data_IF_071885903269
#
_entry.id   IF_071885903269
#
_cell.length_a   1.000
_cell.length_b   1.000
_cell.length_c   1.000
_cell.angle_alpha   90.00
_cell.angle_beta   90.00
_cell.angle_gamma   90.00
#
_symmetry.space_group_name_H-M   'P 1'
#
loop_
_entity.id
_entity.type
_entity.pdbx_description
1 polymer ?
#
# COMPACT_ATOMS: atom_id res chain seq x y z
N UNK A 1 16.71 -13.62 -30.06
CA UNK A 1 16.41 -13.41 -28.79
C UNK A 1 15.41 -12.62 -28.95
N UNK A 2 14.48 -13.30 -28.18
CA UNK A 2 12.68 -13.31 -27.93
C UNK A 2 12.79 -11.91 -27.03
N UNK A 3 12.13 -10.89 -26.74
CA UNK A 3 11.63 -10.01 -26.86
C UNK A 3 11.04 -10.11 -25.39
N UNK A 4 11.89 -10.08 -23.81
CA UNK A 4 10.63 -10.82 -23.07
C UNK A 4 9.58 -9.29 -23.02
N UNK A 5 8.07 -9.75 -22.38
CA UNK A 5 7.31 -9.53 -21.91
C UNK A 5 7.57 -7.99 -21.47
N UNK A 6 7.04 -7.09 -21.31
CA UNK A 6 7.25 -5.69 -20.78
C UNK A 6 5.70 -5.75 -19.51
N UNK A 7 5.74 -5.32 -18.21
CA UNK A 7 4.75 -5.30 -17.40
C UNK A 7 3.69 -4.39 -18.53
N UNK A 8 2.79 -4.77 -18.49
CA UNK A 8 1.34 -4.52 -18.65
C UNK A 8 0.83 -2.65 -18.41
N UNK A 9 0.32 -2.25 -18.68
CA UNK A 9 -0.66 -0.85 -18.27
C UNK A 9 -1.80 -1.17 -17.57
N UNK A 10 -1.83 -0.57 -16.98
CA UNK A 10 -3.02 -0.71 -15.93
C UNK A 10 -3.50 0.99 -15.51
N UNK A 11 -4.70 1.03 -15.50
CA UNK A 11 -5.75 2.45 -15.15
C UNK A 11 -4.86 2.61 -13.70
N UNK A 12 -4.84 1.33 -12.99
CA UNK A 12 -4.62 2.24 -11.34
C UNK A 12 -3.21 2.96 -11.31
N UNK A 13 -2.50 2.41 -12.11
CA UNK A 13 -1.00 3.41 -12.71
C UNK A 13 -1.73 4.74 -13.30
N UNK A 14 -1.99 5.41 -13.89
CA UNK A 14 -2.65 6.20 -14.67
C UNK A 14 -2.18 7.20 -13.52
N UNK A 15 -0.97 8.68 -13.89
CA UNK A 15 -0.65 9.38 -13.19
C UNK A 15 -1.01 10.69 -14.41
N UNK A 16 -1.41 11.54 -13.75
CA UNK A 16 -1.36 12.79 -14.31
C UNK A 16 -0.04 13.56 -14.38
N UNK A 17 -0.19 14.21 -16.02
CA UNK A 17 1.26 14.82 -16.08
C UNK A 17 2.48 14.06 -15.73
N UNK A 18 2.80 13.07 -15.43
CA UNK A 18 3.67 12.13 -14.68
C UNK A 18 4.05 12.52 -13.45
N UNK A 19 3.00 13.07 -12.58
CA UNK A 19 3.37 13.20 -11.24
C UNK A 19 3.50 12.32 -10.69
N UNK A 20 4.28 11.70 -9.66
CA UNK A 20 4.04 10.96 -8.54
C UNK A 20 2.84 10.80 -7.89
N UNK A 21 2.40 9.35 -7.23
CA UNK A 21 1.15 9.51 -6.70
C UNK A 21 1.79 9.59 -5.20
N UNK A 22 0.63 10.25 -4.57
CA UNK A 22 0.33 10.62 -3.13
C UNK A 22 0.13 9.35 -2.39
N UNK A 23 0.66 8.20 -1.88
CA UNK A 23 0.25 7.30 -1.43
C UNK A 23 -0.26 7.42 0.01
N UNK A 24 -1.15 7.45 0.70
CA UNK A 24 -1.32 7.75 2.55
C UNK A 24 -1.22 6.24 3.04
N UNK A 25 0.09 6.07 4.04
CA UNK A 25 0.27 4.57 3.85
C UNK A 25 -0.86 4.87 5.48
N UNK A 26 -1.29 3.30 5.47
CA UNK A 26 -2.72 2.98 6.39
C UNK A 26 -3.65 4.48 6.66
N UNK A 27 -4.08 5.08 5.25
CA UNK A 27 -4.94 6.34 5.85
C UNK A 27 -3.99 7.74 5.94
N UNK A 28 -2.91 7.99 6.24
CA UNK A 28 -2.03 8.33 6.92
C UNK A 28 -1.51 8.52 8.43
N UNK A 29 -1.13 7.25 8.76
CA UNK A 29 -0.89 6.52 10.16
C UNK A 29 -0.39 7.77 10.96
N UNK A 30 0.80 8.56 10.81
CA UNK A 30 1.28 9.42 11.71
C UNK A 30 0.26 11.24 11.68
N UNK A 31 -0.92 11.13 11.03
CA UNK A 31 -1.77 12.33 11.42
C UNK A 31 -2.93 11.53 12.30
N UNK A 32 -3.46 10.13 11.98
CA UNK A 32 -5.22 9.70 12.12
C UNK A 32 -4.81 8.35 12.71
N UNK A 33 -5.83 7.65 13.66
CA UNK A 33 -5.35 6.30 13.63
C UNK A 33 -5.34 4.94 12.30
N UNK A 34 -4.42 4.31 12.46
CA UNK A 34 -4.19 3.66 10.93
C UNK A 34 -5.39 2.60 10.69
N UNK A 35 -5.33 2.52 9.38
CA UNK A 35 -6.34 1.48 9.32
C UNK A 35 -7.68 1.48 9.55
N UNK A 36 -8.39 2.84 9.66
CA UNK A 36 -9.24 3.21 9.51
C UNK A 36 -10.27 4.13 9.01
N UNK A 37 -11.56 3.74 8.79
CA UNK A 37 -12.62 4.68 7.97
C UNK A 37 -11.96 6.36 8.48
N UNK A 38 -12.08 6.42 9.60
CA UNK A 38 -11.88 8.00 9.96
C UNK A 38 -10.30 8.29 9.24
N UNK A 39 -9.49 7.45 9.17
CA UNK A 39 -8.25 7.73 8.46
C UNK A 39 -8.09 7.87 7.36
N UNK A 40 -9.30 7.36 6.66
CA UNK A 40 -9.34 7.11 5.08
C UNK A 40 -9.89 7.82 4.65
N UNK A 41 -11.43 8.57 4.76
CA UNK A 41 -12.12 9.74 4.74
C UNK A 41 -11.23 11.25 4.44
N UNK A 42 -10.37 11.59 5.91
CA UNK A 42 -9.67 12.37 5.94
C UNK A 42 -8.57 12.36 5.13
N UNK A 43 -7.84 11.40 4.69
CA UNK A 43 -6.96 11.22 3.57
C UNK A 43 -7.60 11.64 2.17
N UNK A 44 -9.02 11.15 1.54
CA UNK A 44 -9.28 11.29 0.40
C UNK A 44 -9.97 12.58 0.63
N UNK A 45 -10.07 12.84 1.41
CA UNK A 45 -10.56 14.79 1.71
C UNK A 45 -9.21 15.71 1.39
N UNK A 46 -8.12 15.01 2.07
CA UNK A 46 -6.98 15.99 1.35
C UNK A 46 -6.52 15.69 0.22
N UNK A 47 -7.02 15.04 -0.34
CA UNK A 47 -6.75 14.81 -1.79
C UNK A 47 -5.85 14.00 -2.28
N UNK A 48 -5.00 12.58 -1.47
CA UNK A 48 -4.45 11.68 -2.05
C UNK A 48 -5.04 10.61 -2.99
N UNK A 49 -3.98 10.33 -4.01
CA UNK A 49 -3.82 9.61 -5.37
C UNK A 49 -4.48 8.12 -4.62
N UNK A 50 -4.03 7.59 -3.76
CA UNK A 50 -4.20 6.12 -3.01
C UNK A 50 -4.31 6.16 -1.82
N UNK A 51 -5.23 5.23 -1.33
CA UNK A 51 -4.77 4.71 -0.02
C UNK A 51 -4.00 3.34 0.58
N UNK A 52 -2.98 3.19 0.87
CA UNK A 52 -2.59 2.31 1.27
C UNK A 52 -2.96 1.64 2.86
N UNK A 53 -2.93 0.17 2.58
CA UNK A 53 -4.22 -0.79 3.87
C UNK A 53 -3.47 -1.94 3.72
N UNK A 54 -4.03 -2.78 4.80
CA UNK A 54 -3.45 -4.55 5.25
C UNK A 54 -4.72 -5.02 5.47
N UNK A 55 -5.30 -6.38 4.69
CA UNK A 55 -5.86 -7.27 5.03
C UNK A 55 -5.75 -8.31 6.09
N UNK A 56 -6.14 -8.66 7.20
CA UNK A 56 -6.38 -10.15 7.56
C UNK A 56 -7.76 -10.76 7.58
N UNK A 57 -7.64 -11.92 7.32
CA UNK A 57 -9.22 -12.29 8.34
C UNK A 57 -9.58 -12.24 9.34
N UNK A 58 -10.82 -12.49 9.86
CA UNK A 58 -11.31 -13.11 11.48
C UNK A 58 -11.81 -14.16 11.40
N UNK A 59 -12.37 -14.93 12.65
CA UNK A 59 -12.34 -16.45 12.40
C UNK A 59 -13.97 -16.29 11.90
N UNK A 60 -14.34 -15.67 11.79
CA UNK A 60 -16.10 -16.00 10.58
C UNK A 60 -15.91 -15.54 9.16
N UNK A 61 -14.25 -15.23 8.95
CA UNK A 61 -13.71 -14.90 7.62
C UNK A 61 -14.24 -13.80 6.79
N UNK A 62 -14.61 -12.81 7.57
CA UNK A 62 -14.18 -11.27 7.27
C UNK A 62 -13.25 -10.88 7.32
N UNK A 63 -12.98 -10.00 6.07
CA UNK A 63 -11.58 -9.79 5.92
C UNK A 63 -11.46 -7.47 6.07
N UNK A 64 -10.65 -8.10 7.16
CA UNK A 64 -10.55 -6.61 8.29
C UNK A 64 -9.29 -5.80 7.60
N UNK A 65 -9.06 -4.54 8.22
CA UNK A 65 -8.05 -3.74 7.78
C UNK A 65 -7.26 -3.42 9.17
N UNK A 66 -5.98 -4.37 9.18
CA UNK A 66 -5.24 -4.35 10.54
C UNK A 66 -3.78 -4.45 9.68
N UNK A 67 -2.72 -4.07 10.71
CA UNK A 67 -1.60 -4.18 9.82
C UNK A 67 -1.01 -5.38 10.66
N UNK A 68 -0.90 -5.52 12.15
CA UNK A 68 -0.81 -6.88 12.58
C UNK A 68 -1.61 -8.07 13.17
N UNK A 69 -0.85 -8.64 12.76
CA UNK A 69 -1.92 -10.66 13.76
C UNK A 69 -2.39 -10.17 14.74
N UNK A 70 -2.45 -9.22 15.63
CA UNK A 70 -3.22 -9.10 16.32
C UNK A 70 -4.09 -7.54 16.99
N UNK A 71 -4.34 -7.48 17.71
CA UNK A 71 -4.87 -6.15 18.42
C UNK A 71 -4.24 -5.14 18.82
N UNK A 72 -3.43 -6.02 19.85
CA UNK A 72 -2.72 -5.10 20.50
C UNK A 72 -2.11 -4.26 20.85
N UNK A 73 -2.03 -3.78 19.07
CA UNK A 73 -1.08 -2.19 19.72
C UNK A 73 -1.46 -1.17 19.06
N UNK A 74 -3.12 -1.43 18.70
CA UNK A 74 -3.80 0.24 17.98
C UNK A 74 -4.96 -0.10 18.75
N UNK A 75 -5.07 -1.20 19.10
CA UNK A 75 -6.59 -1.18 20.08
C UNK A 75 -6.43 -1.35 21.14
N UNK A 76 -7.89 -0.94 22.06
CA UNK A 76 -8.03 -1.39 23.47
C UNK A 76 -7.81 -2.63 23.94
N UNK A 77 -8.12 -3.86 22.93
CA UNK A 77 -8.01 -5.25 22.97
C UNK A 77 -6.99 -5.96 22.99
N UNK A 78 -6.76 -7.49 22.94
CA UNK A 78 -5.80 -8.14 23.11
C UNK A 78 -6.23 -9.75 22.31
N UNK A 79 -4.84 -9.74 22.03
CA UNK A 79 -5.24 -11.35 21.11
C UNK A 79 -5.15 -11.35 19.65
N UNK A 80 -5.30 -12.48 18.77
CA UNK A 80 -4.77 -12.60 17.46
C UNK A 80 -6.42 -12.31 17.10
N UNK A 81 -6.09 -11.17 15.59
CA UNK A 81 -7.60 -11.04 14.79
C UNK A 81 -8.33 -11.99 14.18
N UNK A 82 -7.49 -13.02 14.04
CA UNK A 82 -8.15 -14.41 13.05
C UNK A 82 -9.11 -15.61 14.71
N UNK A 83 -8.94 -15.53 15.76
CA UNK A 83 -9.45 -16.09 16.53
C UNK A 83 -10.69 -14.77 17.22
N UNK A 84 -11.11 -13.61 16.19
CA UNK A 84 -12.21 -12.82 16.59
C UNK A 84 -13.44 -13.04 15.46
N UNK A 85 -14.19 -12.74 16.27
CA UNK A 85 -15.15 -12.27 14.87
C UNK A 85 -15.63 -10.74 14.60
N UNK A 86 -15.89 -10.76 13.35
CA UNK A 86 -16.03 -9.35 13.17
C UNK A 86 -16.65 -7.94 14.21
N UNK A 87 -17.71 -8.84 14.50
CA UNK A 87 -18.76 -8.02 15.79
C UNK A 87 -17.74 -7.79 17.12
N UNK A 88 -16.69 -8.91 17.16
CA UNK A 88 -15.86 -9.01 18.75
C UNK A 88 -14.66 -8.02 18.38
N UNK A 89 -14.12 -7.75 17.47
CA UNK A 89 -13.11 -6.94 16.52
C UNK A 89 -13.88 -5.48 16.95
N UNK A 90 -14.94 -5.21 16.14
CA UNK A 90 -15.81 -4.19 16.26
C UNK A 90 -15.93 -2.87 17.08
N UNK A 91 -16.00 -4.14 18.52
CA UNK A 91 -16.38 -3.84 19.77
C UNK A 91 -15.19 -2.97 20.65
N UNK A 92 -13.68 -3.28 20.02
CA UNK A 92 -12.11 -2.82 20.38
C UNK A 92 -12.23 -1.08 19.73
N UNK A 93 -12.05 -0.04 20.36
CA UNK A 93 -11.30 1.38 19.97
C UNK A 93 -10.43 1.31 19.32
N UNK A 94 -10.28 1.38 18.23
CA UNK A 94 -9.23 1.54 17.12
C UNK A 94 -8.36 2.93 16.96
N UNK A 95 -8.75 3.94 17.49
CA UNK A 95 -8.25 5.16 18.10
C UNK A 95 -7.46 5.08 19.49
N UNK A 96 -7.67 4.08 20.30
CA UNK A 96 -7.33 3.99 21.57
C UNK A 96 -5.99 4.22 22.14
N UNK A 97 -4.92 3.58 21.24
CA UNK A 97 -3.31 3.94 21.30
C UNK A 97 -2.74 4.87 20.33
N UNK A 98 -3.84 5.40 19.62
CA UNK A 98 -2.62 6.45 18.98
C UNK A 98 -2.31 7.85 19.67
N UNK A 99 -1.32 8.55 19.28
CA UNK A 99 -0.17 9.44 19.89
C UNK A 99 0.38 9.93 18.68
N UNK A 100 0.61 11.29 19.13
CA UNK A 100 1.10 12.46 18.40
C UNK A 100 2.86 12.68 18.97
N UNK A 101 3.03 12.77 20.38
CA UNK A 101 3.46 12.71 21.30
C UNK A 101 4.45 12.19 22.20
N UNK A 102 4.20 10.86 21.76
CA UNK A 102 5.40 9.99 22.44
C UNK A 102 4.46 9.07 23.26
N UNK A 103 2.89 9.07 23.66
CA UNK A 103 2.14 8.51 24.87
C UNK A 103 1.80 9.66 25.56
N UNK A 104 2.10 11.01 25.32
CA UNK A 104 1.18 12.19 26.26
C UNK A 104 0.23 12.18 26.42
N UNK A 105 -0.30 12.05 25.04
CA UNK A 105 -1.77 12.74 24.95
C UNK A 105 -2.66 11.15 23.89
N UNK A 106 -3.81 11.09 23.98
CA UNK A 106 -4.24 9.94 23.34
C UNK A 106 -5.92 10.83 22.97
N UNK A 107 -5.76 11.34 21.69
CA UNK A 107 -6.96 12.12 21.52
C UNK A 107 -8.06 11.55 20.74
N UNK A 108 -7.73 10.28 20.56
CA UNK A 108 -8.82 9.61 19.45
C UNK A 108 -9.35 8.55 20.43
N UNK A 109 -9.52 8.45 21.45
CA UNK A 109 -9.92 7.55 22.60
C UNK A 109 -11.20 7.74 22.80
N UNK A 110 -12.10 6.69 22.48
CA UNK A 110 -13.32 6.70 22.94
C UNK A 110 -13.85 7.96 22.13
N UNK A 111 -13.75 8.32 21.22
CA UNK A 111 -14.16 8.72 19.80
C UNK A 111 -14.59 7.20 18.90
N UNK A 112 -15.25 6.15 19.28
CA UNK A 112 -15.66 5.27 18.43
C UNK A 112 -15.18 4.44 16.71
N UNK A 113 -14.33 5.08 16.70
CA UNK A 113 -13.72 4.80 15.79
C UNK A 113 -13.16 2.84 15.95
N UNK A 114 -13.10 2.55 14.78
CA UNK A 114 -13.30 1.04 15.16
C UNK A 114 -12.17 0.31 13.81
N UNK A 115 -11.93 -1.41 13.95
CA UNK A 115 -11.12 -1.61 12.99
C UNK A 115 -12.43 -1.97 11.61
N UNK A 116 -12.20 -1.35 10.35
CA UNK A 116 -13.33 -1.92 9.67
C UNK A 116 -13.27 -3.11 9.11
N UNK A 117 -14.09 -3.34 8.04
CA UNK A 117 -13.92 -4.19 7.26
C UNK A 117 -13.66 -3.85 6.08
N UNK A 118 -13.16 -4.71 4.80
CA UNK A 118 -12.57 -4.22 3.43
C UNK A 118 -13.99 -4.16 2.71
N UNK A 119 -15.23 -4.90 2.66
CA UNK A 119 -16.34 -4.21 2.57
C UNK A 119 -17.31 -2.75 3.00
N UNK A 120 -16.64 -2.65 4.21
CA UNK A 120 -17.01 -0.96 4.52
C UNK A 120 -16.27 -0.29 3.87
N UNK A 121 -14.66 -0.48 4.08
CA UNK A 121 -13.98 0.69 3.42
C UNK A 121 -14.66 0.87 1.67
N UNK A 122 -14.92 -0.46 0.81
CA UNK A 122 -15.05 -0.31 -0.53
C UNK A 122 -16.35 1.11 -0.90
N UNK A 123 -17.34 0.53 0.00
CA UNK A 123 -18.40 0.64 0.61
C UNK A 123 -18.87 1.79 0.97
N UNK A 124 -17.85 2.70 1.94
CA UNK A 124 -17.57 4.63 2.00
C UNK A 124 -16.94 4.69 0.89
N UNK A 125 -15.70 4.51 0.29
CA UNK A 125 -15.14 5.38 -0.91
C UNK A 125 -14.64 4.70 -1.97
N UNK A 126 -15.75 4.41 -2.76
CA UNK A 126 -15.91 3.82 -4.26
C UNK A 126 -15.22 4.53 -5.02
N UNK A 127 -14.24 5.35 -4.76
CA UNK A 127 -14.03 6.27 -6.19
C UNK A 127 -12.19 6.49 -5.88
N UNK A 128 -11.81 6.44 -4.37
CA UNK A 128 -10.38 5.97 -4.61
C UNK A 128 -9.78 5.14 -4.95
N UNK A 129 -8.46 5.30 -5.31
CA UNK A 129 -7.62 4.01 -5.38
C UNK A 129 -7.43 3.50 -3.92
N UNK A 130 -7.30 2.43 -4.07
CA UNK A 130 -6.24 1.19 -3.09
C UNK A 130 -5.14 0.16 -3.40
N UNK A 131 -4.54 0.41 -2.19
CA UNK A 131 -3.27 -0.61 -2.41
C UNK A 131 -3.46 -1.34 -1.15
N UNK A 132 -3.86 -2.75 -1.32
CA UNK A 132 -4.12 -3.62 -0.44
C UNK A 132 -2.83 -4.63 -0.39
N UNK A 133 -1.88 -4.89 0.68
CA UNK A 133 -1.31 -5.87 1.12
C UNK A 133 -2.12 -6.76 1.72
N UNK A 134 -1.62 -7.75 1.16
CA UNK A 134 -2.11 -9.52 1.60
C UNK A 134 -1.15 -9.83 2.91
N UNK A 135 -1.63 -9.73 4.31
CA UNK A 135 -0.34 -10.02 5.29
C UNK A 135 -1.09 -11.55 5.66
N UNK A 136 -2.00 -12.29 5.08
CA UNK A 136 -2.15 -13.78 5.68
C UNK A 136 -1.68 -14.36 4.58
N UNK A 137 -1.43 -15.87 4.88
CA UNK A 137 -1.30 -17.01 4.01
C UNK A 137 -1.97 -18.01 3.95
N UNK A 138 -2.70 -18.58 5.26
CA UNK A 138 -3.48 -19.32 5.54
C UNK A 138 -4.99 -18.71 6.83
N UNK A 139 -5.92 -18.90 6.44
CA UNK A 139 -6.41 -18.95 5.00
C UNK A 139 -6.28 -18.08 3.91
N UNK A 140 -6.26 -18.53 2.54
CA UNK A 140 -5.73 -18.00 1.50
C UNK A 140 -7.10 -16.52 1.56
N UNK A 141 -6.25 -15.55 1.20
CA UNK A 141 -7.71 -14.27 0.70
C UNK A 141 -7.75 -14.01 -0.77
N UNK A 142 -6.87 -14.77 -1.48
CA UNK A 142 -6.58 -14.37 -2.78
C UNK A 142 -8.33 -14.68 -3.85
N UNK A 143 -9.51 -15.35 -3.65
CA UNK A 143 -9.96 -15.58 -4.35
C UNK A 143 -11.56 -14.78 -3.67
N UNK A 144 -11.51 -14.87 -2.11
CA UNK A 144 -12.58 -14.06 -1.42
C UNK A 144 -11.71 -12.61 -2.09
N UNK A 145 -10.64 -11.72 -1.93
CA UNK A 145 -10.18 -10.54 -1.81
C UNK A 145 -10.96 -10.40 -4.09
N UNK A 146 -10.73 -11.49 -4.81
CA UNK A 146 -11.33 -11.18 -6.42
C UNK A 146 -12.74 -11.29 -6.10
N UNK A 147 -13.04 -11.56 -5.52
CA UNK A 147 -14.72 -11.75 -5.53
C UNK A 147 -15.22 -10.66 -5.10
N UNK A 148 -14.99 -10.03 -3.97
CA UNK A 148 -15.25 -8.72 -3.51
C UNK A 148 -14.98 -7.25 -4.09
N UNK A 149 -13.10 -7.48 -4.81
CA UNK A 149 -12.97 -6.51 -5.89
C UNK A 149 -13.73 -6.06 -6.90
N UNK A 150 -14.68 -7.95 -7.69
CA UNK A 150 -15.20 -7.37 -8.55
C UNK A 150 -16.81 -7.17 -8.11
N UNK A 151 -17.31 -7.84 -6.85
CA UNK A 151 -18.62 -7.48 -6.42
C UNK A 151 -18.69 -5.99 -6.64
N UNK A 152 -17.60 -4.76 -5.52
CA UNK A 152 -17.68 -3.23 -6.06
C UNK A 152 -17.24 -2.72 -6.71
N UNK A 153 -17.16 -3.35 -8.16
CA UNK A 153 -16.47 -2.92 -9.22
C UNK A 153 -15.57 -1.85 -9.28
N UNK A 154 -14.19 -2.09 -8.87
CA UNK A 154 -12.96 -2.03 -7.79
C UNK A 154 -12.01 -2.39 -8.81
N UNK A 155 -12.22 -3.33 -10.11
CA UNK A 155 -10.84 -4.18 -10.62
C UNK A 155 -10.09 -2.96 -11.20
N UNK A 156 -10.07 -1.96 -11.46
CA UNK A 156 -9.41 -0.46 -12.02
C UNK A 156 -8.54 0.02 -10.95
N UNK A 157 -9.55 0.34 -9.89
CA UNK A 157 -9.05 1.08 -8.39
C UNK A 157 -7.91 0.35 -7.15
N UNK A 158 -7.96 -0.95 -7.50
CA UNK A 158 -7.47 -1.88 -6.92
C UNK A 158 -6.23 -2.54 -7.04
N UNK A 159 -4.46 -2.18 -6.54
CA UNK A 159 -3.20 -2.79 -6.43
C UNK A 159 -3.12 -3.55 -5.04
N UNK A 160 -3.16 -4.81 -5.99
CA UNK A 160 -2.82 -6.38 -4.58
C UNK A 160 -1.34 -5.78 -4.72
N UNK A 161 -1.02 -5.97 -3.34
CA UNK A 161 0.96 -6.58 -2.58
C UNK A 161 0.72 -7.68 -1.59
N UNK A 162 1.69 -8.36 -1.76
CA UNK A 162 2.11 -9.20 -0.74
C UNK A 162 3.85 -9.62 -0.82
N UNK A 163 4.29 -9.46 0.36
CA UNK A 163 5.99 -9.72 0.49
C UNK A 163 5.49 -10.98 0.23
N UNK A 164 5.13 -12.03 0.39
CA UNK A 164 4.58 -13.13 0.59
C UNK A 164 4.46 -13.95 -1.22
N UNK A 165 5.35 -14.70 -2.08
CA UNK A 165 5.51 -15.10 -3.28
C UNK A 165 4.17 -15.73 -3.37
N UNK A 166 4.13 -16.61 -2.34
CA UNK A 166 2.67 -17.66 -2.65
C UNK A 166 1.62 -16.47 -2.58
N UNK A 167 0.77 -15.81 -1.73
CA UNK A 167 -0.25 -15.32 -1.77
C UNK A 167 -0.28 -13.89 -2.71
N UNK A 168 0.24 -13.56 -3.40
CA UNK A 168 0.43 -12.95 -4.75
C UNK A 168 0.21 -13.48 -5.91
N UNK A 169 1.05 -14.55 -5.88
CA UNK A 169 0.84 -15.42 -7.32
C UNK A 169 -0.64 -16.46 -7.16
N UNK A 170 -1.13 -16.74 -6.06
CA UNK A 170 -2.41 -16.94 -5.60
C UNK A 170 -3.33 -16.30 -6.10
N UNK A 171 -3.29 -14.61 -5.54
CA UNK A 171 -4.12 -14.11 -6.54
C UNK A 171 -3.45 -13.31 -7.67
N UNK A 172 -2.52 -12.98 -8.08
CA UNK A 172 -2.60 -13.14 -9.53
C UNK A 172 -2.87 -14.01 -10.81
N UNK A 173 -3.60 -15.58 -9.88
CA UNK A 173 -4.19 -16.67 -10.35
C UNK A 173 -5.97 -16.23 -10.53
N UNK A 174 -6.24 -16.25 -9.20
CA UNK A 174 -7.38 -15.86 -9.04
C UNK A 174 -8.27 -14.32 -9.68
N UNK A 175 -7.18 -13.53 -9.73
CA UNK A 175 -7.64 -12.17 -10.14
C UNK A 175 -6.30 -11.21 -11.20
N UNK A 176 -6.83 -11.77 -12.63
CA UNK A 176 -5.65 -11.78 -13.56
C UNK A 176 -5.18 -10.30 -13.91
N UNK A 177 -6.44 -9.57 -13.96
CA UNK A 177 -7.19 -7.93 -14.67
C UNK A 177 -6.80 -7.43 -13.84
N UNK A 178 -6.20 -7.38 -12.42
CA UNK A 178 -6.16 -6.44 -11.47
C UNK A 178 -4.54 -6.25 -11.06
N UNK A 179 -4.26 -5.20 -11.16
CA UNK A 179 -2.78 -4.63 -10.52
C UNK A 179 -2.16 -5.38 -9.27
N UNK A 180 -0.73 -5.36 -9.53
CA UNK A 180 -0.30 -6.03 -8.68
C UNK A 180 1.35 -5.41 -8.53
N UNK A 181 1.79 -5.64 -7.56
CA UNK A 181 2.90 -5.14 -7.23
C UNK A 181 3.72 -6.36 -6.82
N UNK A 182 5.14 -6.18 -6.87
CA UNK A 182 6.25 -7.11 -6.64
C UNK A 182 6.18 -7.83 -5.71
N UNK A 183 6.22 -9.06 -5.55
CA UNK A 183 6.59 -9.91 -3.79
C UNK A 183 7.83 -9.48 -3.74
N UNK A 184 8.28 -9.97 -2.54
CA UNK A 184 9.87 -9.97 -2.21
C UNK A 184 10.79 -10.48 -2.78
N UNK A 185 10.32 -11.72 -3.35
CA UNK A 185 11.72 -12.65 -4.13
C UNK A 185 11.80 -11.80 -5.83
N UNK A 186 10.62 -11.07 -6.40
CA UNK A 186 10.70 -10.75 -7.41
C UNK A 186 11.92 -9.30 -7.41
N UNK A 187 11.36 -8.81 -6.43
CA UNK A 187 12.18 -6.97 -6.11
C UNK A 187 13.64 -7.78 -5.78
N UNK A 188 13.77 -9.02 -4.96
CA UNK A 188 15.78 -9.29 -4.75
C UNK A 188 16.08 -10.11 -6.14
N UNK A 189 15.39 -10.98 -7.03
CA UNK A 189 15.45 -11.12 -8.27
C UNK A 189 15.86 -10.38 -9.25
N UNK A 190 15.23 -9.11 -9.40
CA UNK A 190 15.31 -7.68 -10.34
C UNK A 190 16.56 -6.74 -9.85
N UNK A 191 16.69 -6.93 -8.46
CA UNK A 191 17.77 -6.06 -7.65
C UNK A 191 19.05 -6.86 -8.47
N UNK A 192 19.22 -7.79 -7.87
CA UNK A 192 20.37 -8.89 -8.64
C UNK A 192 20.81 -8.95 -9.87
N UNK A 193 19.76 -8.94 -10.57
CA UNK A 193 20.18 -8.78 -11.67
C UNK A 193 20.29 -7.41 -12.73
N UNK A 194 19.78 -6.54 -11.88
CA UNK A 194 20.53 -5.03 -11.70
C UNK A 194 21.95 -4.63 -11.56
N UNK A 195 22.52 -5.58 -10.42
CA UNK A 195 23.97 -5.48 -10.07
C UNK A 195 24.68 -5.49 -10.90
N UNK A 196 24.19 -7.09 -11.77
CA UNK A 196 25.10 -7.91 -13.02
C UNK A 196 24.80 -7.04 -14.73
N UNK A 197 24.07 -6.27 -14.45
CA UNK A 197 23.81 -5.50 -15.74
C UNK A 197 22.90 -6.11 -16.44
N UNK A 198 22.08 -7.38 -15.96
CA UNK A 198 21.13 -7.83 -16.73
C UNK A 198 19.84 -7.55 -16.29
N UNK A 199 19.59 -6.10 -15.60
CA UNK A 199 18.25 -5.81 -15.27
C UNK A 199 17.08 -6.09 -16.62
N UNK A 200 17.51 -5.42 -17.73
CA UNK A 200 16.64 -5.11 -18.91
C UNK A 200 16.68 -6.45 -19.51
N UNK A 201 17.27 -7.72 -19.14
CA UNK A 201 16.24 -9.19 -19.18
C UNK A 201 15.34 -9.56 -18.65
N UNK A 202 14.79 -9.09 -17.02
CA UNK A 202 14.33 -9.19 -16.37
C UNK A 202 12.35 -9.02 -16.91
N UNK A 203 11.59 -10.07 -16.98
CA UNK A 203 10.38 -10.59 -17.39
C UNK A 203 9.08 -9.84 -16.45
N UNK A 204 9.10 -8.90 -15.72
CA UNK A 204 8.40 -9.00 -14.63
C UNK A 204 6.99 -9.88 -15.25
N UNK A 205 6.04 -10.12 -13.54
CA UNK A 205 4.76 -10.81 -13.86
C UNK A 205 3.63 -9.38 -12.59
N UNK A 206 4.60 -8.42 -12.82
CA UNK A 206 3.79 -7.51 -11.82
C UNK A 206 3.61 -6.24 -12.31
N UNK A 207 3.07 -5.06 -11.85
CA UNK A 207 3.01 -3.53 -12.51
C UNK A 207 3.89 -2.98 -12.15
N UNK A 208 4.23 -2.74 -10.26
CA UNK A 208 4.78 -2.01 -9.76
C UNK A 208 5.88 -3.16 -9.07
N UNK A 209 7.17 -2.03 -8.80
CA UNK A 209 7.88 -2.39 -7.50
C UNK A 209 7.69 -1.57 -6.17
N UNK A 210 7.28 -2.05 -5.33
CA UNK A 210 7.17 -1.72 -3.84
C UNK A 210 8.39 -1.89 -3.35
N UNK A 211 8.97 -0.84 -2.67
CA UNK A 211 10.96 -0.62 -2.40
C UNK A 211 11.00 0.03 -1.30
N UNK A 212 11.79 -0.29 -0.31
CA UNK A 212 12.11 0.74 0.76
C UNK A 212 13.20 1.00 -0.25
N UNK A 213 13.78 2.64 0.47
CA UNK A 213 14.92 3.37 -0.54
C UNK A 213 16.37 2.46 0.12
N UNK A 214 16.63 1.69 1.24
CA UNK A 214 17.50 1.34 1.95
C UNK A 214 16.94 -0.02 2.74
N UNK A 215 17.80 -1.26 2.54
CA UNK A 215 17.25 -2.48 3.35
C UNK A 215 19.00 -3.01 4.01
N UNK A 216 18.10 -3.04 5.04
CA UNK A 216 19.58 -3.14 5.89
C UNK A 216 21.20 -2.69 5.89
N UNK A 217 21.18 -1.67 5.49
CA UNK A 217 22.48 -0.57 4.92
C UNK A 217 22.75 -0.91 3.36
N UNK A 218 21.74 -1.70 3.43
CA UNK A 218 21.81 -1.96 1.44
C UNK A 218 21.22 -0.92 0.80
N UNK A 219 21.45 0.18 -0.09
CA UNK A 219 20.78 1.14 -1.21
C UNK A 219 20.59 0.47 -2.20
N UNK A 220 18.81 0.08 -2.36
CA UNK A 220 18.36 -0.71 -3.01
C UNK A 220 17.87 0.08 -4.11
N UNK A 221 17.10 1.65 -3.81
CA UNK A 221 16.69 2.39 -5.06
C UNK A 221 18.27 3.01 -5.69
N UNK A 222 18.68 2.68 -6.79
CA UNK A 222 19.55 3.78 -7.41
C UNK A 222 18.82 4.05 -8.80
N UNK A 223 19.83 5.24 -9.20
CA UNK A 223 19.00 5.96 -10.07
C UNK A 223 18.87 4.78 -11.47
N UNK A 224 20.01 3.96 -11.55
CA UNK A 224 20.18 2.81 -12.60
C UNK A 224 18.83 2.14 -12.45
N UNK A 225 18.80 1.63 -11.30
CA UNK A 225 17.83 0.76 -10.68
C UNK A 225 16.11 1.29 -10.98
N UNK A 226 16.13 2.37 -10.89
CA UNK A 226 14.75 3.05 -11.33
C UNK A 226 14.42 3.12 -12.58
N UNK A 227 15.81 3.77 -13.64
CA UNK A 227 16.05 3.49 -15.14
C UNK A 227 15.49 2.65 -15.21
N UNK A 228 16.43 1.24 -15.11
CA UNK A 228 15.93 -0.25 -15.87
C UNK A 228 14.84 -0.63 -15.19
N UNK A 229 13.87 -0.35 -14.15
CA UNK A 229 12.21 -0.71 -14.04
C UNK A 229 11.43 -0.28 -14.79
N UNK A 230 11.83 1.37 -15.32
CA UNK A 230 10.75 2.37 -16.61
C UNK A 230 11.40 1.63 -17.45
N UNK A 231 12.09 1.11 -17.83
CA UNK A 231 12.42 0.45 -19.28
C UNK A 231 11.68 -0.94 -19.41
N UNK A 232 11.14 -1.88 -18.83
CA UNK A 232 10.91 -2.34 -18.37
C UNK A 232 9.12 -2.30 -18.03
N UNK A 233 8.72 -1.26 -18.36
CA UNK A 233 7.43 -0.67 -18.04
C UNK A 233 6.91 -0.71 -16.82
N UNK A 234 7.57 -1.08 -15.52
CA UNK A 234 7.64 -1.26 -14.02
C UNK A 234 7.79 0.51 -13.08
N UNK A 235 6.24 0.47 -12.70
CA UNK A 235 6.23 1.60 -11.86
C UNK A 235 7.10 1.36 -10.26
N UNK A 236 8.11 2.14 -9.67
CA UNK A 236 8.53 2.60 -8.60
C UNK A 236 7.94 2.98 -7.57
N UNK A 237 7.37 2.53 -6.47
CA UNK A 237 6.71 3.27 -5.03
C UNK A 237 7.88 3.03 -4.18
N UNK A 238 8.24 4.18 -3.17
CA UNK A 238 9.15 3.89 -2.25
C UNK A 238 8.00 4.03 -0.93
N UNK A 239 8.56 3.16 0.33
CA UNK A 239 8.04 2.95 1.42
C UNK A 239 8.86 2.99 2.21
N UNK A 240 8.51 3.46 3.43
CA UNK A 240 7.91 4.49 3.97
C UNK A 240 8.67 6.09 4.20
N UNK A 241 8.22 7.04 3.53
CA UNK A 241 8.95 7.79 3.38
C UNK A 241 8.36 8.87 4.39
N UNK A 242 9.02 9.69 5.20
CA UNK A 242 8.33 10.02 6.32
C UNK A 242 9.09 11.87 6.16
N UNK A 243 9.92 11.78 6.41
CA UNK A 243 11.37 12.68 6.34
C UNK A 243 10.95 14.03 4.74
N UNK A 244 10.72 15.32 4.94
CA UNK A 244 10.40 15.94 3.81
C UNK A 244 11.36 16.19 2.92
N UNK A 245 12.46 16.10 2.97
CA UNK A 245 13.90 16.10 2.99
C UNK A 245 14.53 14.60 2.10
N UNK A 246 13.88 13.83 2.26
CA UNK A 246 13.61 12.07 1.43
C UNK A 246 12.49 12.40 0.34
N UNK A 247 11.26 12.93 0.70
CA UNK A 247 10.48 13.15 -0.41
C UNK A 247 11.01 13.84 -1.20
N UNK A 248 11.50 14.83 -1.04
CA UNK A 248 11.77 16.07 -2.20
C UNK A 248 13.12 15.06 -3.01
N UNK A 249 13.80 14.48 -2.27
CA UNK A 249 14.86 14.02 -2.90
C UNK A 249 14.31 12.87 -4.28
N UNK A 250 13.69 11.81 -3.57
CA UNK A 250 12.86 10.79 -4.54
C UNK A 250 12.03 11.59 -5.06
N UNK A 251 11.16 12.55 -4.96
CA UNK A 251 10.62 13.32 -6.44
C UNK A 251 11.57 14.01 -7.54
N UNK A 252 12.90 14.32 -7.24
CA UNK A 252 13.76 14.60 -7.83
C UNK A 252 14.30 13.39 -8.93
N UNK A 253 14.95 12.24 -8.24
CA UNK A 253 15.43 11.12 -8.65
C UNK A 253 13.98 10.58 -9.87
N UNK A 254 12.79 10.75 -9.80
CA UNK A 254 11.98 10.65 -10.96
C UNK A 254 10.94 9.86 -9.96
N UNK A 255 10.55 8.73 -8.91
CA UNK A 255 9.96 7.61 -8.29
C UNK A 255 8.66 8.11 -8.98
N UNK A 256 7.77 7.00 -9.23
CA UNK A 256 6.31 7.19 -9.81
C UNK A 256 5.11 7.07 -8.27
N UNK A 257 5.32 7.04 -6.93
CA UNK A 257 4.78 7.25 -6.39
C UNK A 257 5.68 7.06 -4.65
N UNK A 258 5.25 7.92 -3.84
CA UNK A 258 5.81 7.72 -2.39
C UNK A 258 4.62 7.13 -1.64
N UNK A 259 4.66 6.26 -0.51
CA UNK A 259 4.09 5.53 0.23
C UNK A 259 4.36 6.09 1.66
N UNK A 260 3.53 7.23 2.71
CA UNK A 260 3.86 8.30 3.74
C UNK A 260 2.97 8.07 4.23
N UNK A 261 3.19 8.17 6.07
CA UNK A 261 2.21 8.36 7.07
C UNK A 261 1.89 9.91 7.32
N UNK A 262 2.65 11.32 6.13
CA UNK A 262 2.38 12.07 6.31
C UNK A 262 1.61 12.65 4.74
N UNK A 263 1.31 12.35 4.11
CA UNK A 263 0.22 12.36 3.24
C UNK A 263 0.50 14.28 2.45
N UNK A 264 0.04 14.94 3.77
CA UNK A 264 0.05 16.20 3.45
C UNK A 264 1.58 17.04 3.74
N UNK A 265 2.74 16.80 3.53
CA UNK A 265 4.03 17.07 3.59
C UNK A 265 4.04 16.89 1.69
N UNK A 266 4.07 15.38 1.16
CA UNK A 266 4.16 15.47 0.13
C UNK A 266 3.56 16.19 -1.15
N UNK A 267 1.71 16.55 -0.79
CA UNK A 267 0.92 17.00 -1.14
C UNK A 267 1.63 18.54 -1.54
N UNK A 268 1.95 19.08 -0.36
CA UNK A 268 3.04 20.30 -0.25
C UNK A 268 3.34 20.47 -1.27
N UNK A 269 4.91 19.73 -0.71
CA UNK A 269 6.02 19.83 -2.25
C UNK A 269 5.35 19.58 -3.48
N UNK A 270 4.38 19.07 -3.90
CA UNK A 270 4.07 18.58 -5.16
C UNK A 270 3.52 19.66 -5.49
N UNK A 271 2.89 20.59 -4.88
CA UNK A 271 1.64 22.09 -5.29
C UNK A 271 2.67 23.26 -5.66
N UNK A 272 4.43 23.20 -5.29
CA UNK A 272 4.97 24.35 -4.85
C UNK A 272 5.66 23.89 -6.15
N UNK A 273 6.31 22.88 -6.39
CA UNK A 273 6.46 22.75 -7.79
C UNK A 273 5.84 22.96 -9.21
N UNK A 274 4.66 22.88 -8.94
CA UNK A 274 3.57 23.47 -10.09
C UNK A 274 3.64 25.33 -10.08
N UNK A 275 3.67 25.65 -9.45
CA UNK A 275 4.20 26.70 -8.93
C UNK A 275 5.54 27.44 -9.31
N UNK A 276 6.24 26.58 -9.47
CA UNK A 276 7.43 27.54 -9.50
C UNK A 276 7.70 27.37 -11.12
N UNK A 277 8.11 28.71 -11.98
CA UNK A 277 7.87 28.70 -13.64
C UNK A 277 9.21 27.96 -14.39
#
# INVERSE_FOLDING_TARGET
MALKKLAGEHPYLAQDEGRPLVMAHRGGGGLWPENTLYAFERAAEMGVDVIETEIHSTADNKMVLIHDKTVDRTTNGIGPVNSLTLKELQAFDAGYNWTADGGRTFPFRGKGIIVPSLEEFFSALPNIRINIDIKQINPSLAAPLCEMIHSFHMAEKVMVASFNTRAINDFRRACSEVATSASRREVTLFFLMNLIFLGAAYGPACHALQIPEYNSGLHVLTKRFLQTAHRRNLKVHVWTVNQMEDMQRLLELGVDGIITDYPHQLISLLTDRKGRP
#
